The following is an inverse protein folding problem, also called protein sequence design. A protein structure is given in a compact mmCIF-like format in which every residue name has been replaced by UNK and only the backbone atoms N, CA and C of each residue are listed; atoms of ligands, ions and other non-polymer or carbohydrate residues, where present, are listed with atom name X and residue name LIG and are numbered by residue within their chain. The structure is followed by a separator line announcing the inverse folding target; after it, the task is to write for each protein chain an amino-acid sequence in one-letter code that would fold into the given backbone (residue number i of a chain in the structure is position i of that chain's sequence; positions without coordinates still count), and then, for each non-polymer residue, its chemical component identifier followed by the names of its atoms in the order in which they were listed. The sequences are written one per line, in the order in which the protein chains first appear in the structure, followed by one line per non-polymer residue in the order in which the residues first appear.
data_IF_015051430651
#
_entry.id   IF_015051430651
#
_cell.length_a   1.000
_cell.length_b   1.000
_cell.length_c   1.000
_cell.angle_alpha   90.00
_cell.angle_beta   90.00
_cell.angle_gamma   90.00
#
_symmetry.space_group_name_H-M   'P 1'
#
loop_
_entity.id
_entity.type
_entity.pdbx_description
1 polymer ?
#
# COMPACT_ATOMS: atom_id res chain seq x y z
N UNK A 1 21.88 0.22 7.39
CA UNK A 1 20.68 0.74 6.80
C UNK A 1 19.40 0.59 7.09
N UNK A 2 18.86 -0.27 7.17
CA UNK A 2 17.81 -0.67 6.87
C UNK A 2 16.79 -0.70 8.51
N UNK A 3 17.69 -0.97 9.88
CA UNK A 3 17.27 -0.57 10.97
C UNK A 3 17.12 0.78 11.47
N UNK A 4 17.87 1.43 10.97
CA UNK A 4 17.56 3.46 11.34
C UNK A 4 16.44 3.62 10.30
N UNK A 5 16.13 3.44 9.34
CA UNK A 5 15.28 3.70 8.67
C UNK A 5 14.00 2.95 9.22
N UNK A 6 14.20 1.90 9.38
CA UNK A 6 12.62 1.57 10.30
C UNK A 6 12.11 2.09 11.32
N UNK A 7 13.07 2.11 12.12
CA UNK A 7 13.33 3.91 13.10
C UNK A 7 12.49 4.71 13.03
N UNK A 8 13.27 5.67 12.36
CA UNK A 8 12.47 6.69 11.50
C UNK A 8 11.05 6.47 10.80
N UNK A 9 10.80 5.69 10.15
CA UNK A 9 9.19 5.01 9.79
C UNK A 9 8.39 5.03 11.11
N UNK A 10 8.88 4.02 11.75
CA UNK A 10 7.73 4.14 13.11
C UNK A 10 7.75 5.26 13.67
N UNK A 11 8.49 6.30 13.86
CA UNK A 11 8.50 7.58 14.66
C UNK A 11 7.32 8.40 13.80
N UNK A 12 7.67 8.27 12.46
CA UNK A 12 6.45 8.91 11.88
C UNK A 12 5.22 8.54 11.46
N UNK A 13 5.10 6.86 11.97
CA UNK A 13 3.55 7.00 11.76
C UNK A 13 2.92 7.54 13.34
N UNK A 14 1.61 8.31 12.28
CA UNK A 14 0.47 8.45 13.19
C UNK A 14 -0.20 7.63 14.42
N UNK A 15 -0.19 8.45 15.12
CA UNK A 15 -0.82 7.47 16.54
C UNK A 15 -2.18 6.75 16.09
N UNK A 16 -2.17 5.31 16.19
CA UNK A 16 -3.48 5.03 15.86
C UNK A 16 -3.75 4.63 14.38
N UNK A 17 -3.49 4.99 13.46
CA UNK A 17 -2.98 4.92 12.43
C UNK A 17 -3.15 3.24 11.73
N UNK A 18 -3.84 2.73 10.60
CA UNK A 18 -3.76 1.68 10.11
C UNK A 18 -2.79 1.75 8.84
N UNK A 19 -1.74 0.47 9.38
CA UNK A 19 -0.46 0.82 8.73
C UNK A 19 -0.65 -0.50 7.54
N UNK A 20 -0.35 0.10 6.06
CA UNK A 20 -0.48 -1.00 4.95
C UNK A 20 0.74 -0.97 4.71
N UNK A 21 1.93 -1.98 5.16
CA UNK A 21 3.49 -2.56 4.34
C UNK A 21 3.57 -2.75 3.07
N UNK A 22 3.82 -2.20 1.74
CA UNK A 22 4.06 -2.53 0.51
C UNK A 22 5.61 -3.81 0.70
N UNK A 23 4.81 -4.79 0.59
CA UNK A 23 5.86 -6.18 0.23
C UNK A 23 5.66 -7.11 -0.32
N UNK A 24 6.19 -7.81 -0.72
CA UNK A 24 6.72 -8.75 -2.03
C UNK A 24 5.97 -9.83 -1.28
N UNK A 25 5.87 -10.28 -0.23
CA UNK A 25 5.04 -11.22 0.10
C UNK A 25 4.01 -11.15 0.82
N UNK A 26 3.00 -9.70 0.26
CA UNK A 26 1.99 -9.21 0.84
C UNK A 26 0.88 -9.75 0.04
N UNK A 27 -0.23 -9.89 0.30
CA UNK A 27 -1.28 -9.54 -0.21
C UNK A 27 -1.06 -9.34 -1.90
N UNK A 28 -1.68 -9.85 -2.70
CA UNK A 28 -1.81 -9.62 -4.46
C UNK A 28 -2.83 -9.10 -5.03
N UNK A 29 -4.23 -8.10 -4.67
CA UNK A 29 -5.20 -8.18 -5.14
C UNK A 29 -5.36 -7.21 -6.41
N UNK A 30 -6.38 -8.18 -6.93
CA UNK A 30 -6.36 -7.30 -8.79
C UNK A 30 -6.74 -6.00 -8.11
N UNK A 31 -7.22 -4.83 -8.74
CA UNK A 31 -7.92 -3.81 -8.79
C UNK A 31 -9.05 -3.98 -8.85
N UNK A 32 -10.12 -4.15 -8.41
CA UNK A 32 -11.14 -4.47 -7.95
C UNK A 32 -11.24 -4.90 -6.74
N UNK A 33 -10.35 -6.13 -6.55
CA UNK A 33 -10.19 -6.45 -4.92
C UNK A 33 -9.35 -5.32 -4.11
N UNK A 34 -8.11 -4.54 -4.91
CA UNK A 34 -7.96 -3.43 -3.95
C UNK A 34 -9.06 -2.70 -3.77
N UNK A 35 -9.90 -1.72 -4.80
CA UNK A 35 -10.72 -1.26 -4.71
C UNK A 35 -11.71 -1.66 -3.35
N UNK A 36 -12.05 -2.45 -3.03
CA UNK A 36 -12.38 -3.25 -1.95
C UNK A 36 -11.82 -3.09 -0.97
N UNK A 37 -10.80 -3.39 -0.66
CA UNK A 37 -9.88 -3.21 0.64
C UNK A 37 -9.64 -1.85 0.54
N UNK A 38 -9.47 -0.92 -0.25
CA UNK A 38 -9.50 0.40 0.03
C UNK A 38 -10.66 1.42 1.00
N UNK A 39 -11.88 0.57 0.39
CA UNK A 39 -12.88 1.09 1.20
C UNK A 39 -12.77 0.64 2.32
N UNK A 40 -12.78 -0.89 2.51
CA UNK A 40 -13.12 -0.95 4.14
C UNK A 40 -11.79 -0.95 5.03
N UNK A 41 -10.85 -0.21 4.30
CA UNK A 41 -9.77 0.52 5.55
C UNK A 41 -10.22 1.88 5.57
N UNK A 42 -10.71 2.60 4.83
CA UNK A 42 -11.49 3.97 4.91
C UNK A 42 -12.48 3.99 5.96
N UNK A 43 -13.60 2.83 5.89
CA UNK A 43 -14.47 2.81 7.03
C UNK A 43 -14.08 2.72 8.19
N UNK A 44 -13.28 1.96 8.60
CA UNK A 44 -12.07 1.99 9.62
C UNK A 44 -12.04 3.60 10.47
N UNK A 45 -12.42 4.34 9.68
CA UNK A 45 -12.52 5.31 10.22
C UNK A 45 -10.78 6.10 10.80
N UNK A 46 -9.96 5.02 10.46
CA UNK A 46 -8.58 5.35 10.89
C UNK A 46 -7.44 6.32 9.78
N UNK A 47 -6.82 7.00 10.01
CA UNK A 47 -5.60 7.35 8.59
C UNK A 47 -4.87 6.25 8.68
N UNK A 48 -4.91 5.91 6.96
CA UNK A 48 -4.43 4.90 6.13
C UNK A 48 -2.71 5.47 6.19
N UNK A 49 -2.06 4.53 6.38
CA UNK A 49 -0.38 5.09 6.63
C UNK A 49 0.18 3.64 5.31
N UNK A 50 0.29 4.50 4.71
CA UNK A 50 1.15 3.46 3.15
C UNK A 50 2.78 3.55 3.36
N UNK A 51 3.42 2.11 3.35
CA UNK A 51 4.91 2.36 4.00
C UNK A 51 5.27 1.40 2.87
N UNK A 52 6.41 2.15 2.50
CA UNK A 52 7.30 1.60 1.63
C UNK A 52 8.72 2.01 1.73
N UNK A 53 9.55 0.63 1.74
CA UNK A 53 10.71 0.44 2.15
C UNK A 53 12.16 0.74 1.35
N UNK A 54 13.47 1.18 2.04
CA UNK A 54 14.31 1.68 1.09
C UNK A 54 14.87 0.23 -0.08
N UNK A 55 15.88 0.50 -0.71
CA UNK A 55 16.65 -0.47 -1.16
C UNK A 55 16.56 -1.58 -0.56
N UNK A 56 16.82 -1.62 0.34
CA UNK A 56 17.40 -2.95 1.45
C UNK A 56 15.64 -3.92 1.89
N UNK A 57 14.45 -2.83 1.87
CA UNK A 57 13.50 -4.06 2.10
C UNK A 57 13.06 -3.03 3.25
N UNK A 58 11.72 -3.32 3.92
CA UNK A 58 11.33 -3.07 5.31
C UNK A 58 12.14 -3.80 6.58
N UNK A 59 12.52 -2.90 7.62
CA UNK A 59 12.84 -3.75 8.89
C UNK A 59 11.49 -4.42 9.43
N UNK A 60 12.27 -5.55 10.03
CA UNK A 60 11.46 -6.91 10.72
C UNK A 60 10.14 -6.18 11.40
N UNK A 61 10.76 -4.58 12.37
CA UNK A 61 10.24 -4.05 13.08
C UNK A 61 9.33 -3.71 12.44
N UNK A 62 9.53 -3.05 11.57
CA UNK A 62 7.95 -2.18 10.59
C UNK A 62 7.18 -3.00 10.25
N UNK A 63 7.73 -4.71 9.36
CA UNK A 63 6.49 -5.05 9.19
C UNK A 63 5.57 -5.81 10.42
N UNK A 64 6.14 -5.88 11.11
CA UNK A 64 5.13 -6.98 12.21
C UNK A 64 4.17 -5.71 13.08
N UNK A 65 4.66 -4.23 12.36
CA UNK A 65 3.55 -3.13 12.94
C UNK A 65 2.73 -3.15 11.87
N UNK A 66 2.84 -3.67 11.03
CA UNK A 66 1.87 -3.60 9.98
C UNK A 66 0.43 -4.23 10.14
N UNK A 67 -0.98 -3.74 9.74
CA UNK A 67 -1.52 -4.07 9.97
C UNK A 67 -2.30 -4.85 8.99
N UNK A 68 -1.51 -4.42 7.64
CA UNK A 68 -2.11 -4.78 6.56
C UNK A 68 -0.81 -5.02 5.65
N UNK A 69 0.00 -6.25 4.92
CA UNK A 69 0.81 -6.24 3.48
C UNK A 69 0.17 -6.00 2.27
N UNK A 70 1.04 -5.14 1.21
CA UNK A 70 0.26 -5.77 -0.19
C UNK A 70 1.30 -5.62 -0.92
N UNK A 71 0.78 -6.44 -1.81
CA UNK A 71 2.24 -6.85 -3.14
C UNK A 71 1.37 -5.83 -4.10
N UNK A 72 2.24 -5.27 -4.98
CA UNK A 72 2.12 -5.07 -6.41
C UNK A 72 2.84 -5.67 -7.19
N UNK A 73 2.82 -6.95 -7.30
CA UNK A 73 3.44 -7.88 -7.89
C UNK A 73 4.78 -9.11 -7.65
N UNK A 74 4.88 -10.01 -8.50
CA UNK A 74 5.83 -10.49 -8.07
C UNK A 74 7.34 -10.85 -8.47
N UNK A 75 7.43 -9.30 -9.16
CA UNK A 75 8.88 -8.51 -9.48
C UNK A 75 9.30 -7.93 -8.39
N UNK A 76 10.24 -7.57 -8.34
CA UNK A 76 11.23 -6.48 -7.65
C UNK A 76 11.23 -5.28 -8.09
N UNK A 77 10.56 -4.22 -7.72
CA UNK A 77 10.38 -2.85 -8.04
C UNK A 77 11.53 -1.74 -7.20
N UNK A 78 11.67 -1.09 -8.33
CA UNK A 78 12.70 0.34 -7.44
C UNK A 78 11.80 0.76 -6.66
N UNK A 79 12.20 1.17 -5.64
CA UNK A 79 10.93 1.77 -4.71
C UNK A 79 10.68 3.08 -4.92
N UNK A 80 11.30 3.93 -5.90
CA UNK A 80 10.67 4.89 -6.49
C UNK A 80 9.78 4.61 -7.20
N UNK A 81 9.92 4.01 -8.22
CA UNK A 81 8.55 3.75 -8.96
C UNK A 81 7.59 3.50 -7.94
N UNK A 82 7.77 2.81 -6.66
CA UNK A 82 6.44 2.08 -5.94
C UNK A 82 5.27 3.26 -5.64
N UNK A 83 6.02 4.18 -5.03
CA UNK A 83 5.58 5.29 -4.91
C UNK A 83 4.45 5.88 -6.06
N UNK A 84 4.75 5.91 -7.13
CA UNK A 84 3.85 6.55 -8.43
C UNK A 84 3.10 5.02 -9.01
N UNK A 85 3.42 3.85 -8.90
CA UNK A 85 2.18 2.77 -8.69
C UNK A 85 1.39 2.70 -7.65
N UNK A 86 1.95 2.80 -6.35
CA UNK A 86 0.78 2.45 -5.47
C UNK A 86 -0.17 4.07 -5.99
N UNK A 87 -0.02 5.18 -5.86
CA UNK A 87 -0.77 6.15 -6.00
C UNK A 87 -1.60 6.22 -7.29
N UNK A 88 -1.23 5.86 -8.17
CA UNK A 88 -1.73 5.52 -9.30
C UNK A 88 -2.88 3.82 -9.14
N UNK A 89 -2.53 2.90 -8.04
CA UNK A 89 -3.07 2.35 -8.04
C UNK A 89 -4.54 2.38 -7.24
N UNK A 90 -4.23 3.62 -5.91
CA UNK A 90 -5.21 4.29 -5.23
C UNK A 90 -6.03 5.28 -5.81
N UNK A 91 -5.76 5.80 -6.92
CA UNK A 91 -6.62 6.64 -7.81
C UNK A 91 -7.67 5.79 -8.96
N UNK A 92 -6.85 4.53 -9.27
CA UNK A 92 -7.97 3.92 -9.97
C UNK A 92 -9.25 2.89 -9.05
N UNK A 93 -8.38 2.85 -7.73
CA UNK A 93 -9.56 1.72 -6.87
C UNK A 93 -10.22 3.03 -6.03
N UNK A 94 -10.14 4.37 -6.52
CA UNK A 94 -11.03 5.21 -5.77
C UNK A 94 -11.72 5.79 -7.07
N UNK A 95 -11.25 5.49 -8.72
CA UNK A 95 -12.46 5.76 -9.70
C UNK A 95 -13.40 4.41 -9.85
N UNK A 96 -12.51 3.41 -9.57
CA UNK A 96 -13.78 2.00 -9.79
C UNK A 96 -14.78 2.55 -9.14
N UNK A 97 -14.45 2.70 -7.39
CA UNK A 97 -15.65 2.79 -6.47
C UNK A 97 -16.50 3.92 -6.51
N UNK A 98 -16.29 4.90 -7.60
CA UNK A 98 -16.84 6.06 -8.07
C UNK A 98 -17.52 5.85 -9.55
N UNK A 99 -17.41 5.12 -10.12
CA UNK A 99 -18.60 4.59 -11.16
C UNK A 99 -17.39 5.54 -12.45
N UNK A 100 -16.09 5.91 -12.22
CA UNK A 100 -15.56 7.19 -13.22
C UNK A 100 -14.90 6.35 -13.87
N UNK A 101 -15.04 7.32 -15.28
CA UNK A 101 -14.87 7.04 -16.88
C UNK A 101 -13.36 6.42 -17.09
N UNK A 102 -12.73 6.94 -16.06
CA UNK A 102 -11.10 6.14 -16.04
C UNK A 102 -11.29 4.69 -15.64
N UNK A 103 -12.08 4.26 -14.83
CA UNK A 103 -11.67 2.48 -14.70
C UNK A 103 -13.03 2.42 -15.85
N UNK A 104 -12.51 1.89 -17.28
CA UNK A 104 -12.78 0.91 -18.27
C UNK A 104 -13.26 -0.16 -17.95
N UNK A 105 -13.92 -0.59 -17.43
CA UNK A 105 -13.97 -2.72 -17.48
C UNK A 105 -13.51 -2.83 -18.52
N UNK A 106 -11.76 -3.42 -18.20
CA UNK A 106 -11.70 -4.02 -19.90
C UNK A 106 -12.15 -4.87 -20.56
N UNK A 107 -12.57 -4.07 -21.72
CA UNK A 107 -13.21 -5.34 -22.52
C UNK A 107 -12.03 -6.28 -22.95
N UNK A 108 -12.15 -7.70 -23.64
CA UNK A 108 -11.36 -8.44 -23.00
C UNK A 108 -10.01 -8.45 -23.98
#
# INVERSE_FOLDING_TARGET
MRRREGEAILAALPPGALVIALDLGGHMPDSEALAGLVARWEESGKTLAYVIGGAEGLDPSVQARADQRLSLGPMTWPHFLVRGLLAEQLYRAQAIRTGHPYHRAWRP
#
